data_IF_528748301932
#
_entry.id   IF_528748301932
#
_cell.length_a   1.000
_cell.length_b   1.000
_cell.length_c   1.000
_cell.angle_alpha   90.00
_cell.angle_beta   90.00
_cell.angle_gamma   90.00
#
_symmetry.space_group_name_H-M   'P 1'
#
loop_
_entity.id
_entity.type
_entity.pdbx_description
1 polymer ?
#
# COMPACT_ATOMS: atom_id res chain seq x y z
N UNK A 1 59.09 -3.22 -69.15
CA UNK A 1 57.80 -3.62 -69.08
C UNK A 1 57.59 -3.08 -67.45
N UNK A 2 56.56 -2.15 -66.95
CA UNK A 2 56.55 -1.42 -66.04
C UNK A 2 54.97 -1.85 -65.47
N UNK A 3 54.83 -3.77 -64.60
CA UNK A 3 53.70 -3.34 -64.84
C UNK A 3 52.39 -2.76 -63.87
N UNK A 4 51.52 -2.23 -64.19
CA UNK A 4 50.61 -1.62 -63.86
C UNK A 4 49.85 -1.77 -62.52
N UNK A 5 49.79 -1.94 -61.43
CA UNK A 5 48.95 -2.61 -60.00
C UNK A 5 47.95 -2.42 -60.11
N UNK A 6 46.84 -3.05 -60.33
CA UNK A 6 45.17 -2.85 -60.77
C UNK A 6 44.99 -1.95 -59.30
N UNK A 7 44.35 -1.23 -58.89
CA UNK A 7 43.98 -0.63 -57.43
C UNK A 7 42.89 -1.67 -57.14
N UNK A 8 42.45 -2.72 -56.15
CA UNK A 8 41.82 -3.04 -56.02
C UNK A 8 40.79 -2.54 -54.78
N UNK A 9 39.57 -2.19 -56.09
CA UNK A 9 38.34 -1.37 -55.05
C UNK A 9 37.92 -1.87 -53.92
N UNK A 10 37.71 -1.41 -52.61
CA UNK A 10 36.94 -1.78 -51.66
C UNK A 10 35.51 -1.75 -51.52
N UNK A 11 35.03 -3.12 -51.26
CA UNK A 11 33.98 -2.94 -51.27
C UNK A 11 33.02 -2.31 -50.58
N UNK A 12 32.08 -1.50 -50.69
CA UNK A 12 31.33 -0.96 -50.38
C UNK A 12 30.63 -1.38 -49.06
N UNK A 13 30.97 -1.36 -47.76
CA UNK A 13 30.32 -1.21 -46.21
C UNK A 13 28.89 -1.57 -47.20
N UNK A 14 27.95 -2.78 -47.09
CA UNK A 14 26.58 -2.81 -46.70
C UNK A 14 26.34 -2.80 -45.01
N UNK A 15 25.38 -1.34 -45.10
CA UNK A 15 25.29 -1.01 -43.83
C UNK A 15 23.77 -1.61 -43.36
N UNK A 16 23.09 -2.51 -44.11
CA UNK A 16 21.84 -2.22 -43.93
C UNK A 16 22.01 -3.78 -42.91
N UNK A 17 22.04 -4.60 -43.08
CA UNK A 17 22.32 -5.65 -42.07
C UNK A 17 22.49 -5.04 -40.58
N UNK A 18 23.52 -4.16 -39.84
CA UNK A 18 24.08 -3.21 -39.26
C UNK A 18 22.77 -2.38 -38.58
N UNK A 19 22.11 -2.01 -39.42
CA UNK A 19 20.70 -1.43 -39.26
C UNK A 19 19.94 -2.18 -38.23
N UNK A 20 19.43 -3.28 -39.18
CA UNK A 20 18.24 -4.11 -38.65
C UNK A 20 18.41 -4.67 -37.21
N UNK A 21 20.50 -5.22 -37.41
CA UNK A 21 20.23 -5.30 -36.23
C UNK A 21 20.28 -4.49 -34.51
N UNK A 22 20.72 -3.53 -35.04
CA UNK A 22 20.46 -1.74 -34.12
C UNK A 22 19.14 -1.75 -33.91
N UNK A 23 18.07 -2.15 -34.33
CA UNK A 23 16.84 -2.05 -34.80
C UNK A 23 16.24 -2.67 -33.83
N UNK A 24 16.29 -4.22 -33.70
CA UNK A 24 15.79 -5.51 -33.03
C UNK A 24 16.33 -4.93 -31.66
N UNK A 25 17.83 -4.65 -31.51
CA UNK A 25 18.08 -4.51 -30.22
C UNK A 25 17.07 -3.19 -29.43
N UNK A 26 17.11 -2.36 -30.08
CA UNK A 26 16.17 -0.72 -29.56
C UNK A 26 15.25 -1.48 -29.27
N UNK A 27 14.36 -2.47 -30.16
CA UNK A 27 12.82 -3.06 -29.58
C UNK A 27 13.01 -3.58 -28.36
N UNK A 28 13.82 -4.57 -28.58
CA UNK A 28 14.01 -5.25 -27.30
C UNK A 28 14.17 -4.88 -26.53
N UNK A 29 14.99 -4.05 -26.09
CA UNK A 29 15.46 -3.03 -25.09
C UNK A 29 13.82 -2.28 -24.47
N UNK A 30 13.49 -1.61 -25.31
CA UNK A 30 11.74 -0.99 -25.17
C UNK A 30 10.97 -1.69 -24.24
N UNK A 31 10.69 -2.94 -25.20
CA UNK A 31 10.15 -4.34 -24.53
C UNK A 31 10.58 -4.60 -23.15
N UNK A 32 11.45 -5.13 -22.80
CA UNK A 32 12.15 -5.26 -21.90
C UNK A 32 11.77 -4.33 -20.63
N UNK A 33 12.65 -2.91 -20.83
CA UNK A 33 11.75 -1.83 -20.27
C UNK A 33 10.31 -1.68 -19.82
N UNK A 34 9.62 -2.48 -20.55
CA UNK A 34 7.77 -2.10 -20.57
C UNK A 34 7.78 -3.48 -19.38
N UNK A 35 8.35 -4.14 -18.91
CA UNK A 35 7.86 -5.67 -18.59
C UNK A 35 8.50 -5.07 -16.42
N UNK A 36 9.02 -4.09 -16.73
CA UNK A 36 9.85 -3.63 -15.51
C UNK A 36 8.63 -2.80 -15.03
N UNK A 37 7.36 -2.82 -14.91
CA UNK A 37 6.32 -2.65 -13.91
C UNK A 37 7.03 -2.68 -12.70
N UNK A 38 8.10 -1.59 -12.18
CA UNK A 38 7.69 -1.16 -10.68
C UNK A 38 6.66 -0.97 -10.24
N UNK A 39 6.00 -1.65 -9.43
CA UNK A 39 5.42 -1.27 -8.60
C UNK A 39 5.49 -0.74 -7.36
N UNK A 40 6.25 0.37 -7.66
CA UNK A 40 6.83 1.47 -6.86
C UNK A 40 5.45 1.42 -6.17
N UNK A 41 5.15 1.41 -4.65
CA UNK A 41 4.32 1.13 -3.53
C UNK A 41 5.36 2.62 -3.04
N UNK A 42 4.74 3.83 -3.37
CA UNK A 42 4.78 4.71 -3.08
C UNK A 42 4.54 5.05 -1.75
N UNK A 43 5.84 4.85 -0.87
CA UNK A 43 5.61 4.88 0.57
C UNK A 43 5.73 6.29 0.63
N UNK A 44 4.73 6.99 0.53
CA UNK A 44 4.93 8.26 1.28
C UNK A 44 5.87 7.97 2.68
N UNK A 45 6.94 8.25 2.63
CA UNK A 45 7.85 8.21 3.29
C UNK A 45 7.80 9.67 3.94
N UNK A 46 7.22 10.11 5.13
CA UNK A 46 6.63 11.76 5.48
C UNK A 46 8.51 12.36 5.06
N UNK A 47 8.43 12.91 4.24
CA UNK A 47 9.38 13.70 4.33
C UNK A 47 9.48 14.60 5.05
N UNK A 48 10.54 14.84 6.28
CA UNK A 48 10.50 15.54 7.19
C UNK A 48 10.70 17.28 6.65
N UNK A 49 9.63 17.38 6.32
CA UNK A 49 9.18 18.95 6.03
C UNK A 49 9.35 19.53 7.50
N UNK A 50 10.52 20.37 7.52
CA UNK A 50 10.61 20.98 8.58
C UNK A 50 9.90 22.17 9.13
N UNK A 51 8.66 21.89 9.22
CA UNK A 51 7.49 22.39 9.61
C UNK A 51 7.04 21.80 10.70
N UNK A 52 7.34 21.83 12.18
CA UNK A 52 6.98 21.78 13.25
C UNK A 52 5.84 20.92 13.53
N UNK A 53 5.61 19.19 13.49
CA UNK A 53 4.34 18.86 13.46
C UNK A 53 3.39 19.97 14.36
N UNK A 54 2.48 20.13 14.35
CA UNK A 54 0.90 20.66 15.02
C UNK A 54 1.66 19.52 16.56
N UNK A 55 1.84 20.22 17.71
CA UNK A 55 1.97 19.41 18.90
C UNK A 55 0.84 18.65 19.71
N UNK A 56 0.94 17.61 18.73
CA UNK A 56 -0.47 16.81 19.38
C UNK A 56 0.11 16.02 20.54
N UNK A 57 0.14 15.84 21.57
CA UNK A 57 0.62 15.88 22.90
C UNK A 57 0.29 14.24 23.02
N UNK A 58 0.46 13.75 21.73
CA UNK A 58 -0.12 12.17 22.34
C UNK A 58 0.55 11.96 20.67
N UNK A 59 1.58 10.52 20.77
CA UNK A 59 2.12 9.93 20.27
C UNK A 59 1.51 9.35 18.65
N UNK A 60 1.54 9.23 17.62
CA UNK A 60 0.98 8.58 16.56
C UNK A 60 0.17 7.22 16.73
N UNK A 61 -1.23 6.95 16.51
CA UNK A 61 -1.89 5.53 16.87
C UNK A 61 -0.76 4.42 15.90
N UNK A 62 -0.11 4.82 14.75
CA UNK A 62 0.30 4.15 13.99
C UNK A 62 -0.35 2.73 14.07
N UNK A 63 -1.39 2.66 13.53
CA UNK A 63 -2.83 1.31 13.20
C UNK A 63 -2.47 0.47 12.53
N UNK A 64 -2.11 -1.13 12.93
CA UNK A 64 -1.73 -2.18 11.91
C UNK A 64 -2.50 -3.32 12.18
N UNK A 65 -3.38 -3.44 11.50
CA UNK A 65 -3.91 -4.88 11.16
C UNK A 65 -3.57 -6.11 10.78
N UNK A 66 -2.74 -7.27 11.43
CA UNK A 66 -2.22 -8.14 10.74
C UNK A 66 -3.17 -9.43 11.23
N UNK A 67 -3.07 -10.15 9.49
CA UNK A 67 -4.31 -10.77 9.28
C UNK A 67 -3.30 -12.14 8.65
N UNK A 68 -3.96 -13.22 9.80
CA UNK A 68 -3.32 -14.49 9.64
C UNK A 68 -4.55 -15.42 9.71
N UNK A 69 -4.30 -16.75 9.01
CA UNK A 69 -5.00 -17.80 8.72
C UNK A 69 -6.10 -17.86 10.21
N UNK A 70 -5.83 -17.76 11.22
CA UNK A 70 -6.77 -18.19 12.25
C UNK A 70 -7.10 -16.77 13.11
N UNK A 71 -6.72 -15.55 12.71
CA UNK A 71 -6.90 -14.47 13.48
C UNK A 71 -6.30 -12.84 13.08
N UNK A 72 -7.69 -12.28 13.97
CA UNK A 72 -6.66 -10.72 13.18
C UNK A 72 -6.10 -10.04 14.39
N UNK A 73 -4.94 -9.62 14.35
CA UNK A 73 -4.46 -8.61 15.76
C UNK A 73 -4.26 -7.53 15.15
N UNK A 74 -4.67 -6.65 16.35
CA UNK A 74 -4.93 -5.34 16.04
C UNK A 74 -3.30 -4.62 17.19
N UNK A 75 -2.40 -3.97 16.07
CA UNK A 75 -1.45 -3.50 16.66
C UNK A 75 -1.27 -1.62 16.75
N UNK A 76 -0.66 -1.35 17.58
CA UNK A 76 -0.52 0.18 17.76
C UNK A 76 0.77 0.61 18.13
N UNK A 77 1.35 1.55 17.62
CA UNK A 77 2.18 2.63 18.32
C UNK A 77 3.61 1.91 17.25
N UNK A 78 5.19 2.54 17.57
CA UNK A 78 6.35 2.58 17.13
C UNK A 78 7.19 2.02 18.01
N UNK A 79 7.79 0.79 18.72
CA UNK A 79 7.42 -0.18 17.60
C UNK A 79 5.81 -0.83 18.04
N UNK A 80 5.44 -1.55 17.01
CA UNK A 80 4.18 -2.11 16.93
C UNK A 80 4.10 -3.21 18.48
N UNK A 81 2.90 -2.85 18.86
CA UNK A 81 2.47 -3.89 20.32
C UNK A 81 1.07 -4.29 19.83
N UNK A 82 1.01 -5.35 20.12
CA UNK A 82 -0.42 -6.20 19.63
C UNK A 82 -1.36 -6.04 21.12
N UNK A 83 -2.24 -5.26 20.98
CA UNK A 83 -3.55 -4.44 21.59
C UNK A 83 -4.27 -5.63 21.42
N UNK A 84 -4.91 -6.20 20.54
CA UNK A 84 -5.99 -7.51 21.01
C UNK A 84 -5.54 -8.13 19.53
N UNK A 85 -5.85 -9.91 19.83
CA UNK A 85 -6.22 -10.68 18.93
C UNK A 85 -7.69 -10.72 19.11
N UNK A 86 -8.28 -11.21 17.54
CA UNK A 86 -9.53 -11.46 17.26
C UNK A 86 -9.59 -12.98 16.37
N UNK A 87 -9.97 -14.16 17.09
CA UNK A 87 -9.86 -15.44 16.40
C UNK A 87 -10.93 -15.42 15.20
N UNK A 88 -11.41 -16.68 14.60
CA UNK A 88 -12.14 -16.92 13.57
C UNK A 88 -13.12 -17.30 14.71
N UNK A 89 -15.06 -17.14 14.42
CA UNK A 89 -16.16 -17.91 15.02
C UNK A 89 -16.22 -19.15 14.25
N UNK A 90 -16.87 -19.88 14.81
CA UNK A 90 -17.35 -21.31 14.93
C UNK A 90 -17.61 -21.88 13.28
N UNK A 91 -18.23 -20.73 12.47
CA UNK A 91 -17.98 -21.07 11.34
C UNK A 91 -16.85 -21.04 10.58
N UNK A 92 -15.75 -20.56 10.93
CA UNK A 92 -13.98 -20.23 9.97
C UNK A 92 -14.52 -19.50 9.99
N UNK A 93 -15.22 -18.32 9.86
CA UNK A 93 -15.22 -16.58 9.19
C UNK A 93 -14.71 -16.14 10.97
N UNK A 94 -13.84 -14.93 10.07
CA UNK A 94 -13.31 -13.95 11.11
C UNK A 94 -14.63 -13.00 12.00
N UNK A 95 -14.10 -12.70 13.00
CA UNK A 95 -15.17 -11.88 14.07
C UNK A 95 -15.70 -11.06 13.23
N UNK A 96 -15.95 -10.29 12.78
CA UNK A 96 -15.69 -8.91 12.19
C UNK A 96 -16.22 -8.24 13.02
N UNK A 97 -17.51 -8.45 14.08
CA UNK A 97 -18.29 -8.36 15.16
C UNK A 97 -17.33 -7.42 15.96
N UNK A 98 -16.45 -8.29 16.30
CA UNK A 98 -15.89 -7.86 17.83
C UNK A 98 -14.31 -7.33 17.44
N UNK A 99 -13.83 -7.28 16.10
CA UNK A 99 -13.16 -6.00 14.93
C UNK A 99 -13.55 -4.97 15.25
N UNK A 100 -14.95 -4.98 14.89
CA UNK A 100 -15.93 -3.43 14.62
C UNK A 100 -15.77 -2.82 15.90
N UNK A 101 -16.42 -3.47 17.18
CA UNK A 101 -16.38 -2.72 18.36
C UNK A 101 -15.15 -2.62 18.90
N UNK A 102 -14.68 -3.38 18.70
CA UNK A 102 -13.04 -2.66 19.22
C UNK A 102 -11.72 -1.18 18.59
N UNK A 103 -12.05 -1.37 17.11
CA UNK A 103 -11.92 -0.19 16.51
C UNK A 103 -13.05 0.91 16.68
N UNK A 104 -14.54 0.95 17.03
CA UNK A 104 -15.03 2.13 17.30
C UNK A 104 -14.30 2.74 19.05
N UNK A 105 -13.92 1.89 19.55
CA UNK A 105 -13.71 2.37 20.91
C UNK A 105 -11.94 2.68 20.53
N UNK A 106 -11.55 2.16 19.68
CA UNK A 106 -10.40 3.43 19.71
C UNK A 106 -10.22 4.45 18.64
N UNK A 107 -11.21 4.31 18.00
CA UNK A 107 -11.77 5.95 17.42
C UNK A 107 -12.27 6.88 18.10
N UNK A 108 -12.71 6.01 19.09
CA UNK A 108 -13.60 7.49 20.22
C UNK A 108 -11.90 8.11 20.86
N UNK A 109 -11.01 7.03 21.11
CA UNK A 109 -9.42 7.99 21.89
C UNK A 109 -8.88 8.23 20.86
N UNK A 110 -8.87 8.25 19.34
CA UNK A 110 -8.05 8.84 18.37
C UNK A 110 -8.77 9.50 17.50
N UNK A 111 -9.80 10.05 17.32
CA UNK A 111 -11.03 10.80 16.48
C UNK A 111 -10.27 11.26 15.42
N UNK A 112 -8.91 11.77 15.67
CA UNK A 112 -8.36 12.46 14.15
C UNK A 112 -8.12 11.75 13.50
N UNK A 113 -7.18 10.20 14.29
CA UNK A 113 -6.34 9.49 12.91
C UNK A 113 -7.46 8.86 11.70
N UNK A 114 -6.86 8.20 10.78
CA UNK A 114 -8.13 8.20 9.61
C UNK A 114 -6.85 7.05 8.96
N UNK A 115 -5.73 6.48 9.27
CA UNK A 115 -4.77 5.73 8.58
C UNK A 115 -4.80 4.22 9.55
N UNK A 116 -4.88 3.36 8.34
CA UNK A 116 -4.68 1.98 9.05
C UNK A 116 -3.55 1.08 7.76
N UNK A 117 -2.75 0.42 8.44
CA UNK A 117 -2.42 -0.41 7.42
C UNK A 117 -2.59 -1.79 8.15
N UNK A 118 -2.83 -3.04 6.48
CA UNK A 118 -3.89 -4.13 6.90
C UNK A 118 -2.60 -4.89 6.09
N UNK A 119 -1.72 -5.85 6.73
CA UNK A 119 -0.90 -7.11 6.79
C UNK A 119 -1.39 -7.76 6.15
N UNK A 120 -1.77 -8.66 5.71
CA UNK A 120 -2.01 -10.07 5.40
C UNK A 120 -0.98 -11.22 5.42
N UNK A 121 -0.62 -12.03 6.03
CA UNK A 121 0.30 -13.08 5.81
C UNK A 121 -0.05 -13.92 5.27
N UNK A 122 -1.43 -14.68 5.01
CA UNK A 122 -2.12 -15.30 3.87
C UNK A 122 -2.86 -15.15 3.00
N UNK A 123 -2.98 -15.84 1.66
CA UNK A 123 -4.01 -15.90 1.08
C UNK A 123 -5.38 -15.90 0.75
N UNK A 124 -5.86 -14.35 0.89
CA UNK A 124 -6.92 -14.06 1.16
C UNK A 124 -8.01 -14.34 0.29
N UNK A 125 -9.04 -14.38 0.09
CA UNK A 125 -10.08 -14.57 -0.77
C UNK A 125 -10.48 -13.06 -0.63
N UNK A 126 -10.56 -12.67 -2.12
CA UNK A 126 -11.26 -11.05 -2.33
C UNK A 126 -12.47 -10.88 -1.40
N UNK A 127 -13.08 -11.59 -1.45
CA UNK A 127 -14.07 -11.75 -0.51
C UNK A 127 -13.88 -11.35 0.61
N UNK A 128 -12.91 -11.86 1.47
CA UNK A 128 -12.86 -11.76 3.04
C UNK A 128 -11.98 -10.30 3.04
N UNK A 129 -11.26 -9.81 1.54
CA UNK A 129 -10.30 -8.81 1.61
C UNK A 129 -11.22 -7.21 2.42
N UNK A 130 -12.28 -7.39 1.12
CA UNK A 130 -13.58 -6.68 1.13
C UNK A 130 -14.26 -6.48 2.44
N UNK A 131 -14.87 -7.73 2.79
CA UNK A 131 -15.29 -7.25 4.26
C UNK A 131 -14.97 -7.26 5.67
N UNK A 132 -12.98 -7.00 5.64
CA UNK A 132 -12.35 -6.66 6.36
C UNK A 132 -12.74 -5.36 6.09
N UNK A 133 -11.80 -5.19 5.06
CA UNK A 133 -11.83 -3.48 4.43
C UNK A 133 -13.08 -2.87 4.93
N UNK A 134 -14.07 -3.11 4.45
CA UNK A 134 -15.62 -2.59 4.72
C UNK A 134 -15.63 -2.21 6.52
N UNK A 135 -15.64 -2.96 7.01
CA UNK A 135 -15.36 -3.28 8.77
C UNK A 135 -14.40 -1.74 9.14
N UNK A 136 -13.49 -2.04 8.65
CA UNK A 136 -12.22 -1.13 8.89
C UNK A 136 -12.85 0.69 8.58
N UNK A 137 -13.00 0.56 7.43
CA UNK A 137 -13.85 1.89 7.01
C UNK A 137 -14.99 2.52 7.14
N UNK A 138 -16.30 1.65 7.27
CA UNK A 138 -17.63 2.33 7.55
C UNK A 138 -18.06 2.04 9.02
N UNK A 139 -18.46 3.61 9.52
CA UNK A 139 -19.68 3.38 10.22
C UNK A 139 -20.97 3.41 9.82
N UNK A 140 -21.40 2.47 10.40
CA UNK A 140 -23.01 1.36 10.29
C UNK A 140 -23.74 2.90 11.19
N UNK A 141 -25.15 3.21 10.84
CA UNK A 141 -26.00 3.69 11.91
C UNK A 141 -26.69 3.23 12.97
N UNK A 142 -26.06 2.07 13.11
CA UNK A 142 -26.34 1.57 14.22
C UNK A 142 -25.43 1.64 15.31
N UNK A 143 -24.11 2.12 14.85
CA UNK A 143 -22.86 2.15 15.84
C UNK A 143 -22.94 3.96 16.57
N UNK A 144 -22.46 3.86 17.59
CA UNK A 144 -22.56 5.23 18.62
C UNK A 144 -21.79 6.38 17.83
N UNK A 145 -22.59 7.05 17.33
CA UNK A 145 -21.99 8.72 17.09
C UNK A 145 -20.57 8.70 17.98
N UNK A 146 -19.88 9.38 17.06
CA UNK A 146 -18.53 9.88 17.28
C UNK A 146 -18.15 11.43 16.90
N UNK A 147 -17.84 12.30 17.73
CA UNK A 147 -17.52 13.81 17.38
C UNK A 147 -16.20 14.18 17.17
N UNK A 148 -15.73 14.75 17.27
CA UNK A 148 -14.46 14.92 16.40
C UNK A 148 -14.14 17.18 16.18
N UNK A 149 -13.19 17.43 17.16
CA UNK A 149 -13.25 18.78 16.63
C UNK A 149 -13.02 19.12 15.18
N UNK A 150 -13.44 20.38 14.36
CA UNK A 150 -12.73 20.24 13.05
C UNK A 150 -11.59 21.90 13.39
N UNK A 151 -11.01 22.12 12.41
CA UNK A 151 -10.43 22.75 12.58
C UNK A 151 -10.45 24.37 13.25
N UNK A 152 -11.85 24.74 13.03
CA UNK A 152 -12.18 25.72 13.30
C UNK A 152 -13.06 25.63 15.03
N UNK A 153 -13.33 24.16 15.59
CA UNK A 153 -13.39 23.84 16.75
C UNK A 153 -14.25 23.72 17.03
N UNK A 154 -15.13 23.42 15.97
CA UNK A 154 -16.74 23.07 16.26
C UNK A 154 -16.51 21.46 15.73
N UNK A 155 -18.00 20.83 16.60
CA UNK A 155 -18.12 19.57 16.67
C UNK A 155 -18.65 19.05 15.79
N UNK A 156 -17.61 17.99 14.81
CA UNK A 156 -17.78 17.13 13.53
C UNK A 156 -18.25 16.04 14.14
N UNK A 157 -19.31 15.47 13.43
CA UNK A 157 -19.39 14.31 13.51
C UNK A 157 -18.65 13.26 12.27
N UNK A 158 -17.94 12.21 12.50
CA UNK A 158 -17.34 11.07 11.81
C UNK A 158 -18.10 10.74 11.17
N UNK A 159 -17.77 10.81 9.63
CA UNK A 159 -18.45 9.65 9.07
C UNK A 159 -17.76 8.26 8.86
N UNK A 160 -16.47 8.06 8.53
CA UNK A 160 -15.91 6.66 8.80
C UNK A 160 -15.26 6.40 10.16
N UNK A 161 -14.60 5.44 9.93
CA UNK A 161 -13.76 4.88 11.18
C UNK A 161 -12.56 5.40 10.82
N UNK A 162 -11.50 4.61 9.64
CA UNK A 162 -10.25 4.43 9.26
C UNK A 162 -10.75 4.98 7.39
N UNK A 163 -10.48 6.03 6.77
CA UNK A 163 -10.46 6.51 5.69
C UNK A 163 -9.44 5.78 4.75
N UNK A 164 -8.30 6.06 5.03
CA UNK A 164 -7.25 5.71 4.40
C UNK A 164 -6.61 4.62 4.99
N UNK A 165 -6.69 3.42 3.91
CA UNK A 165 -6.72 1.85 4.64
C UNK A 165 -4.88 1.62 3.68
N UNK A 166 -4.12 1.72 3.73
CA UNK A 166 -2.74 1.28 3.28
C UNK A 166 -2.62 -0.02 3.14
N UNK A 167 -2.28 -1.11 2.28
CA UNK A 167 -1.64 -2.45 1.76
C UNK A 167 -0.08 -2.54 2.51
N UNK A 168 0.72 -3.04 4.02
CA UNK A 168 1.66 -3.01 4.23
C UNK A 168 2.21 -4.40 3.49
N UNK A 169 3.60 -4.52 3.58
CA UNK A 169 4.58 -5.94 2.89
C UNK A 169 3.29 -6.78 3.09
N UNK A 170 2.83 -7.71 1.95
CA UNK A 170 2.45 -9.08 1.65
C UNK A 170 3.52 -9.95 1.70
N UNK A 171 4.11 -10.39 3.24
CA UNK A 171 4.97 -11.56 3.24
C UNK A 171 4.47 -12.68 2.53
N UNK A 172 4.76 -12.68 1.36
CA UNK A 172 4.70 -14.61 0.69
C UNK A 172 5.39 -15.72 1.81
#
# INVERSE_FOLDING_TARGET
MRTRKEKKEIPKLNLIPILDAVFIFIFFLLMSASFLNIHEIQSDVPIISNKEPPKSKKPPLALTLKITGSRIQVLTGVPARVRKSIGKNSEGDYDLNSLRNYLINLKKKYTSEKDIVLEPIVDLTYEEIVKIMDTVRTLKKTDPDIWTKNKEGMDERVKDLFSNIVFGNIQS
#
